data_IF_031675297906
#
_entry.id   IF_031675297906
#
_cell.length_a   1.000
_cell.length_b   1.000
_cell.length_c   1.000
_cell.angle_alpha   90.00
_cell.angle_beta   90.00
_cell.angle_gamma   90.00
#
_symmetry.space_group_name_H-M   'P 1'
#
loop_
_entity.id
_entity.type
_entity.pdbx_description
1 polymer ?
#
# COMPACT_ATOMS: atom_id res chain seq x y z
N UNK A 1 16.00 -1.76 -42.08
CA UNK A 1 15.82 -0.82 -41.70
C UNK A 1 14.73 -0.03 -41.58
N UNK A 2 13.75 -0.71 -40.54
CA UNK A 2 12.29 -0.15 -39.79
C UNK A 2 12.96 0.36 -38.77
N UNK A 3 13.75 -0.21 -37.77
CA UNK A 3 14.27 0.94 -36.24
C UNK A 3 14.50 2.11 -36.18
N UNK A 4 15.30 2.85 -37.15
CA UNK A 4 15.33 3.84 -37.71
C UNK A 4 14.17 5.07 -37.64
N UNK A 5 13.45 4.42 -38.10
CA UNK A 5 12.20 5.52 -38.40
C UNK A 5 11.03 5.47 -37.68
N UNK A 6 11.23 4.42 -37.06
CA UNK A 6 10.23 4.07 -35.62
C UNK A 6 10.73 5.06 -34.41
N UNK A 7 11.97 5.33 -34.13
CA UNK A 7 12.48 5.83 -32.93
C UNK A 7 12.58 7.58 -33.42
N UNK A 8 12.35 7.47 -34.55
CA UNK A 8 12.16 9.14 -35.38
C UNK A 8 10.93 9.55 -35.70
N UNK A 9 9.65 8.03 -35.46
CA UNK A 9 8.59 9.06 -35.47
C UNK A 9 8.15 9.02 -33.91
N UNK A 10 8.74 8.55 -32.86
CA UNK A 10 8.16 8.46 -31.58
C UNK A 10 9.08 9.71 -31.15
N UNK A 11 10.34 10.31 -31.48
CA UNK A 11 10.57 11.27 -31.00
C UNK A 11 10.08 12.72 -31.78
N UNK A 12 9.52 12.82 -32.90
CA UNK A 12 8.44 13.39 -33.26
C UNK A 12 7.47 13.85 -32.57
N UNK A 13 6.70 12.43 -31.84
CA UNK A 13 5.34 12.17 -31.37
C UNK A 13 5.43 13.21 -29.63
N UNK A 14 6.93 13.35 -29.38
CA UNK A 14 8.10 13.83 -28.48
C UNK A 14 7.99 15.51 -28.30
N UNK A 15 8.04 16.28 -29.21
CA UNK A 15 8.09 17.18 -29.39
C UNK A 15 7.22 17.87 -30.47
N UNK A 16 6.16 16.94 -29.84
CA UNK A 16 4.82 17.92 -30.37
C UNK A 16 4.48 19.06 -29.52
N UNK A 17 4.58 20.93 -29.86
CA UNK A 17 4.49 21.53 -28.92
C UNK A 17 3.16 21.10 -28.42
N UNK A 18 2.97 20.56 -26.90
CA UNK A 18 2.02 20.98 -26.28
C UNK A 18 1.79 22.53 -25.88
N UNK A 19 0.62 22.55 -26.83
CA UNK A 19 0.22 24.31 -26.51
C UNK A 19 -0.46 23.79 -24.73
N UNK A 20 0.31 23.98 -23.91
CA UNK A 20 0.17 24.07 -22.28
C UNK A 20 -1.16 25.05 -22.10
N UNK A 21 -2.32 23.95 -22.44
CA UNK A 21 -3.37 24.59 -21.79
C UNK A 21 -3.32 25.30 -20.45
N UNK A 22 -3.10 26.49 -20.49
CA UNK A 22 -3.16 27.37 -19.21
C UNK A 22 -4.74 27.04 -18.44
N UNK A 23 -4.14 26.45 -17.37
CA UNK A 23 -5.42 25.61 -16.19
C UNK A 23 -6.09 26.85 -15.64
N UNK A 24 -7.08 26.96 -14.87
CA UNK A 24 -7.39 27.85 -13.89
C UNK A 24 -6.67 27.54 -12.54
N UNK A 25 -5.70 29.14 -11.86
CA UNK A 25 -5.03 29.08 -10.88
C UNK A 25 -6.29 28.74 -9.69
N UNK A 26 -5.40 27.86 -8.82
CA UNK A 26 -6.14 27.34 -7.18
C UNK A 26 -5.53 28.10 -6.18
N UNK A 27 -4.92 27.45 -5.73
CA UNK A 27 -3.38 27.84 -4.40
C UNK A 27 -4.42 27.40 -3.51
N UNK A 28 -4.30 26.57 -3.90
CA UNK A 28 -4.89 26.05 -2.27
C UNK A 28 -4.19 24.78 -0.95
N UNK A 29 -3.89 24.90 0.08
CA UNK A 29 -3.45 24.45 0.76
C UNK A 29 -4.16 23.70 1.75
N UNK A 30 -4.13 22.58 2.01
CA UNK A 30 -5.23 22.05 3.33
C UNK A 30 -4.55 20.92 4.15
N UNK A 31 -4.80 20.57 5.40
CA UNK A 31 -4.14 20.12 5.71
C UNK A 31 -5.30 19.18 6.80
N UNK A 32 -4.75 17.89 7.10
CA UNK A 32 -5.99 17.44 7.67
C UNK A 32 -5.38 15.92 8.07
N UNK A 33 -6.32 15.24 9.00
CA UNK A 33 -6.00 13.59 9.61
C UNK A 33 -6.78 12.81 9.48
N UNK A 34 -6.42 11.49 9.49
CA UNK A 34 -7.17 10.41 8.87
C UNK A 34 -7.02 9.33 9.31
N UNK A 35 -7.83 8.10 9.50
CA UNK A 35 -7.56 6.98 9.78
C UNK A 35 -8.12 6.07 9.30
N UNK A 36 -7.80 4.25 9.57
CA UNK A 36 -8.50 3.73 8.68
C UNK A 36 -8.42 2.32 8.79
N UNK A 37 -8.34 1.15 7.94
CA UNK A 37 -7.88 -0.33 8.37
C UNK A 37 -7.08 -0.43 7.17
N UNK A 38 -6.40 -1.45 7.00
CA UNK A 38 -5.20 -2.04 6.15
C UNK A 38 -5.32 -3.30 6.22
N UNK A 39 -5.81 -3.71 4.95
CA UNK A 39 -5.72 -5.22 4.40
C UNK A 39 -4.52 -5.87 3.89
N UNK A 40 -3.37 -6.74 4.17
CA UNK A 40 -2.51 -6.88 3.82
C UNK A 40 -2.25 -8.28 3.19
N UNK A 41 -1.11 -8.80 2.60
CA UNK A 41 -0.65 -9.89 1.97
C UNK A 41 1.03 -9.61 1.87
N UNK A 42 1.96 -10.48 2.01
CA UNK A 42 3.09 -10.79 1.62
C UNK A 42 2.72 -11.42 0.62
N UNK A 43 4.06 -10.95 -1.12
CA UNK A 43 4.12 -12.15 -2.24
C UNK A 43 5.01 -12.25 -1.86
N UNK A 44 4.82 -13.86 -1.71
CA UNK A 44 6.43 -14.83 -1.60
C UNK A 44 6.75 -15.40 -2.86
N UNK A 45 7.84 -15.75 -2.99
CA UNK A 45 8.46 -16.81 -4.03
C UNK A 45 9.28 -17.76 -3.09
N UNK A 46 9.47 -19.18 -2.81
CA UNK A 46 8.44 -19.63 -3.06
C UNK A 46 6.77 -19.52 -2.52
N UNK A 47 5.83 -19.46 -3.08
CA UNK A 47 4.54 -19.02 -2.40
C UNK A 47 3.97 -19.68 -1.20
N UNK A 48 3.61 -18.87 -0.45
CA UNK A 48 2.96 -19.52 0.96
C UNK A 48 1.65 -19.26 1.15
N UNK A 49 0.79 -20.00 1.24
CA UNK A 49 -0.71 -20.03 1.46
C UNK A 49 -1.06 -19.22 2.97
N UNK A 50 -2.03 -17.92 2.58
CA UNK A 50 -1.94 -16.63 3.13
C UNK A 50 -3.70 -16.18 3.19
N UNK A 51 -3.71 -15.20 4.59
CA UNK A 51 -4.83 -14.91 4.97
C UNK A 51 -4.82 -13.60 4.62
N UNK A 52 -5.50 -12.26 4.25
CA UNK A 52 -5.10 -11.58 4.68
C UNK A 52 -4.90 -10.69 5.78
N UNK A 53 -4.00 -10.09 6.18
CA UNK A 53 -3.95 -9.76 7.70
C UNK A 53 -4.86 -8.37 7.68
N UNK A 54 -5.44 -8.58 8.76
CA UNK A 54 -6.52 -6.32 8.66
C UNK A 54 -5.53 -5.79 10.10
N UNK A 55 -5.14 -4.79 9.77
CA UNK A 55 -4.80 -3.51 10.14
C UNK A 55 -4.93 -2.42 10.61
N UNK A 56 -4.09 -1.49 11.01
CA UNK A 56 -4.77 -0.24 11.10
C UNK A 56 -4.15 0.89 10.82
N UNK A 57 -4.39 1.93 10.54
CA UNK A 57 -3.47 3.04 9.80
C UNK A 57 -4.09 4.72 9.91
N UNK A 58 -3.38 5.34 10.43
CA UNK A 58 -3.78 6.50 10.96
C UNK A 58 -2.64 7.79 10.33
N UNK A 59 -3.14 8.54 10.52
CA UNK A 59 -1.87 9.93 10.21
C UNK A 59 -2.26 11.52 9.96
N UNK A 60 -1.37 11.76 9.14
CA UNK A 60 -1.45 13.31 8.65
C UNK A 60 -1.69 13.09 6.93
N UNK A 61 -2.58 14.28 6.38
CA UNK A 61 -2.52 14.33 5.19
C UNK A 61 -2.12 15.94 4.78
N UNK A 62 -1.50 16.51 3.80
CA UNK A 62 -1.35 17.28 3.31
C UNK A 62 -1.89 17.28 2.01
N UNK A 63 -2.39 18.24 1.50
CA UNK A 63 -3.00 18.20 0.00
C UNK A 63 -2.16 19.99 -0.72
N UNK A 64 -1.99 20.19 -1.41
CA UNK A 64 -2.05 21.10 -2.37
C UNK A 64 -2.94 20.94 -3.57
N UNK A 65 -3.59 22.27 -3.90
CA UNK A 65 -4.79 21.88 -5.01
C UNK A 65 -3.77 23.50 -5.52
N UNK A 66 -3.15 23.06 -6.93
CA UNK A 66 -2.60 23.82 -7.62
C UNK A 66 -3.65 24.36 -8.83
N UNK A 67 -4.08 23.50 -10.15
CA UNK A 67 -4.91 23.92 -11.27
C UNK A 67 -6.16 23.26 -11.28
N UNK A 68 -7.09 23.97 -12.17
CA UNK A 68 -7.95 22.91 -12.89
C UNK A 68 -8.06 23.20 -14.18
N UNK A 69 -8.26 22.07 -14.48
CA UNK A 69 -8.49 22.01 -16.21
C UNK A 69 -9.41 21.56 -16.76
N UNK A 70 -10.33 22.27 -17.23
CA UNK A 70 -11.47 21.63 -17.35
C UNK A 70 -12.82 21.80 -16.84
N UNK A 71 -12.69 20.15 -16.54
CA UNK A 71 -13.68 19.58 -15.32
C UNK A 71 -13.02 19.15 -14.06
N UNK A 72 -11.31 18.81 -14.81
CA UNK A 72 -10.25 18.34 -13.80
C UNK A 72 -9.67 18.96 -12.71
N UNK A 73 -9.69 18.88 -11.33
CA UNK A 73 -9.62 19.24 -10.31
C UNK A 73 -7.43 19.24 -9.98
N UNK A 74 -6.80 19.32 -10.25
CA UNK A 74 -5.45 18.61 -9.55
C UNK A 74 -4.56 19.43 -8.81
N UNK A 75 -4.53 18.09 -8.16
CA UNK A 75 -3.73 18.07 -6.57
C UNK A 75 -2.87 17.27 -6.28
N UNK A 76 -1.99 17.71 -5.98
CA UNK A 76 -0.76 17.01 -4.92
C UNK A 76 -0.57 16.58 -3.78
N UNK A 77 -0.75 15.14 -3.40
CA UNK A 77 -1.14 15.27 -1.51
C UNK A 77 0.19 14.10 -1.39
N UNK A 78 0.59 14.82 -0.18
CA UNK A 78 1.54 14.34 0.55
C UNK A 78 0.85 13.43 2.32
N UNK A 79 1.33 12.74 2.34
CA UNK A 79 0.48 11.76 3.89
C UNK A 79 2.03 11.51 4.58
N UNK A 80 1.81 11.30 5.89
CA UNK A 80 2.57 10.79 6.69
C UNK A 80 1.72 9.78 7.71
N UNK A 81 1.73 8.46 7.38
CA UNK A 81 0.73 7.28 7.81
C UNK A 81 1.81 6.60 8.75
N UNK A 82 1.23 6.15 10.04
CA UNK A 82 1.11 4.98 10.83
C UNK A 82 0.63 4.10 10.14
N UNK A 83 1.09 2.71 9.82
CA UNK A 83 0.07 1.53 9.14
C UNK A 83 1.09 0.28 9.69
N UNK A 84 -0.20 -0.35 10.11
CA UNK A 84 0.23 -1.79 10.64
C UNK A 84 0.10 -2.66 9.62
N UNK A 85 0.87 -3.74 9.11
CA UNK A 85 0.62 -4.43 7.29
C UNK A 85 1.18 -5.53 7.68
N UNK A 86 1.15 -6.78 6.95
CA UNK A 86 1.98 -8.14 7.12
C UNK A 86 0.95 -9.04 6.16
N UNK A 87 1.40 -10.30 7.30
CA UNK A 87 0.49 -11.59 6.43
C UNK A 87 -0.04 -12.10 7.96
N UNK A 88 -0.45 -13.32 7.28
CA UNK A 88 -1.29 -14.74 7.89
C UNK A 88 -1.27 -15.81 6.98
N UNK A 89 -0.57 -16.77 7.97
CA UNK A 89 -0.32 -17.33 7.47
C UNK A 89 -1.37 -19.03 7.64
N UNK A 90 -1.85 -19.72 6.55
CA UNK A 90 -2.48 -21.21 7.01
C UNK A 90 -1.61 -21.91 7.24
N UNK A 91 -2.07 -23.23 8.00
CA UNK A 91 -0.97 -24.36 8.22
C UNK A 91 -1.57 -25.30 7.77
N UNK A 92 -1.50 -25.65 6.64
CA UNK A 92 -1.94 -26.88 6.24
C UNK A 92 -0.96 -28.13 6.17
N UNK A 93 -1.72 -29.32 6.17
CA UNK A 93 -1.50 -30.81 5.98
C UNK A 93 -0.63 -30.96 4.33
N UNK A 94 -0.20 -32.14 4.31
CA UNK A 94 -0.33 -32.78 3.00
C UNK A 94 -1.61 -33.01 2.03
N UNK A 95 -2.56 -32.87 2.94
CA UNK A 95 -4.05 -33.22 2.54
C UNK A 95 -4.94 -32.24 2.28
N UNK A 96 -4.42 -31.14 2.14
CA UNK A 96 -4.85 -29.86 2.01
C UNK A 96 -5.83 -29.65 3.38
N UNK A 97 -5.48 -29.81 4.46
CA UNK A 97 -6.37 -29.90 5.46
C UNK A 97 -5.68 -29.21 6.60
N UNK A 98 -6.61 -28.47 7.60
CA UNK A 98 -5.72 -27.25 8.80
C UNK A 98 -5.02 -28.23 9.73
N UNK A 99 -3.95 -27.86 10.10
CA UNK A 99 -3.44 -28.45 11.06
C UNK A 99 -3.76 -27.99 12.25
N UNK A 100 -4.49 -29.07 13.02
CA UNK A 100 -4.88 -28.40 14.47
C UNK A 100 -4.06 -28.78 15.61
N UNK A 101 -3.70 -27.42 16.37
CA UNK A 101 -3.20 -27.81 17.26
C UNK A 101 -3.60 -28.97 18.51
N UNK A 102 -2.85 -29.35 18.62
CA UNK A 102 -2.87 -30.90 19.49
C UNK A 102 -3.16 -30.45 21.14
N UNK A 103 -2.87 -29.31 21.64
CA UNK A 103 -2.95 -28.82 22.74
C UNK A 103 -4.21 -28.45 22.81
N UNK A 104 -4.90 -27.40 21.75
CA UNK A 104 -5.65 -26.16 21.78
C UNK A 104 -7.22 -26.42 21.16
N UNK A 105 -6.96 -27.60 20.03
CA UNK A 105 -8.11 -27.76 19.83
C UNK A 105 -8.32 -26.95 18.06
N UNK A 106 -7.70 -26.39 18.14
CA UNK A 106 -7.86 -24.88 17.38
C UNK A 106 -6.62 -25.48 16.32
N UNK A 107 -7.21 -25.19 14.90
CA UNK A 107 -6.26 -24.67 13.95
C UNK A 107 -4.81 -23.60 14.35
N UNK A 108 -3.61 -24.30 13.60
CA UNK A 108 -2.50 -23.35 13.70
C UNK A 108 -2.12 -22.25 12.93
N UNK A 109 -2.00 -21.06 13.57
CA UNK A 109 -2.07 -20.23 12.70
C UNK A 109 -0.81 -18.83 13.51
N UNK A 110 -0.12 -18.28 12.19
CA UNK A 110 1.05 -17.91 12.43
C UNK A 110 0.36 -16.29 11.49
N UNK A 111 0.59 -15.30 12.85
CA UNK A 111 0.72 -13.65 11.98
C UNK A 111 1.99 -13.07 12.33
N UNK A 112 2.46 -12.37 11.05
CA UNK A 112 3.49 -11.37 11.35
C UNK A 112 3.02 -10.20 10.68
N UNK A 113 2.92 -9.22 12.03
CA UNK A 113 2.43 -7.61 11.87
C UNK A 113 3.72 -6.81 11.59
N UNK A 114 4.07 -6.35 10.60
CA UNK A 114 5.02 -5.19 10.46
C UNK A 114 4.23 -3.64 10.56
N UNK A 115 5.02 -2.97 12.04
CA UNK A 115 4.61 -1.76 11.58
C UNK A 115 5.23 -0.53 10.58
N UNK A 116 4.95 -0.09 9.74
CA UNK A 116 5.70 1.34 8.96
C UNK A 116 5.13 2.74 9.40
N UNK A 117 6.08 3.54 9.01
CA UNK A 117 5.63 5.17 8.85
C UNK A 117 5.67 5.15 7.41
N UNK A 118 4.27 4.83 6.67
CA UNK A 118 4.53 5.22 5.49
C UNK A 118 4.32 6.63 4.31
N UNK A 119 4.89 7.06 3.54
CA UNK A 119 4.94 8.47 3.45
C UNK A 119 4.49 8.23 1.62
N UNK A 120 3.25 8.46 1.13
CA UNK A 120 2.88 8.49 -0.13
C UNK A 120 3.26 9.86 -0.60
N UNK A 121 3.54 9.99 -1.43
CA UNK A 121 2.98 11.48 -2.36
C UNK A 121 2.52 10.82 -3.84
N UNK A 122 1.04 11.43 -3.92
CA UNK A 122 0.32 11.16 -4.78
C UNK A 122 -0.20 12.22 -5.70
N UNK A 123 0.08 12.38 -6.97
CA UNK A 123 -1.08 13.17 -7.81
C UNK A 123 -2.43 12.93 -7.68
N UNK A 124 -3.28 13.56 -7.85
CA UNK A 124 -4.85 13.59 -7.85
C UNK A 124 -5.39 13.96 -9.08
N UNK A 125 -6.34 13.71 -9.20
CA UNK A 125 -7.45 14.41 -9.93
C UNK A 125 -8.85 14.02 -9.62
N UNK A 126 -9.17 15.00 -9.15
CA UNK A 126 -10.96 15.76 -8.98
C UNK A 126 -11.82 15.67 -10.18
N UNK A 127 -13.09 15.54 -9.87
CA UNK A 127 -14.41 16.22 -10.39
C UNK A 127 -15.52 16.13 -10.04
N UNK A 128 -16.32 17.27 -10.03
CA UNK A 128 -16.82 17.71 -9.18
C UNK A 128 -16.85 19.05 -8.80
N UNK A 129 -17.46 19.52 -7.68
CA UNK A 129 -17.64 20.72 -6.71
C UNK A 129 -16.41 21.04 -5.94
N UNK A 130 -16.01 21.98 -6.13
CA UNK A 130 -14.61 21.95 -5.34
C UNK A 130 -14.93 22.80 -3.95
N UNK A 131 -15.94 23.69 -3.93
CA UNK A 131 -16.24 24.19 -2.30
C UNK A 131 -17.13 23.35 -1.63
N UNK A 132 -18.37 23.34 -2.32
CA UNK A 132 -19.35 23.25 -1.75
C UNK A 132 -20.18 22.04 -2.46
N UNK A 133 -20.57 21.01 -1.65
CA UNK A 133 -21.09 19.56 -2.30
C UNK A 133 -19.76 18.31 -2.83
N UNK A 134 -20.24 17.45 -3.53
CA UNK A 134 -19.33 16.37 -3.63
C UNK A 134 -18.49 16.24 -4.90
N UNK A 135 -16.98 15.64 -4.65
CA UNK A 135 -16.26 15.16 -5.50
C UNK A 135 -16.16 13.80 -5.31
N UNK A 136 -15.63 13.51 -6.88
CA UNK A 136 -15.18 11.95 -7.05
C UNK A 136 -13.77 12.09 -7.07
N UNK A 137 -12.57 11.69 -7.16
CA UNK A 137 -11.55 11.48 -7.22
C UNK A 137 -10.73 10.03 -7.67
N UNK A 138 -9.42 10.25 -8.11
CA UNK A 138 -8.74 9.42 -8.40
C UNK A 138 -7.42 9.46 -7.87
N UNK A 139 -6.52 8.78 -7.45
CA UNK A 139 -4.98 9.08 -6.82
C UNK A 139 -3.94 8.01 -7.31
N UNK A 140 -2.85 8.53 -7.54
CA UNK A 140 -1.59 7.84 -7.96
C UNK A 140 -0.64 8.36 -7.68
N UNK A 141 0.65 7.47 -7.10
CA UNK A 141 1.86 8.27 -7.03
C UNK A 141 3.03 6.53 -6.26
N UNK A 142 4.03 7.24 -6.01
CA UNK A 142 5.34 6.80 -5.25
C UNK A 142 4.53 6.40 -3.95
N UNK A 143 4.83 5.13 -3.06
CA UNK A 143 5.08 5.44 -1.56
C UNK A 143 6.45 5.25 -0.83
N UNK A 144 6.79 5.57 0.09
CA UNK A 144 7.98 4.98 0.63
C UNK A 144 7.27 4.66 2.23
N UNK A 145 8.01 3.49 2.93
CA UNK A 145 7.89 3.01 3.80
C UNK A 145 9.25 2.72 4.67
N UNK A 146 9.34 3.33 5.89
CA UNK A 146 10.19 3.16 6.75
C UNK A 146 9.53 2.36 8.20
N UNK A 147 10.79 0.83 8.23
CA UNK A 147 10.34 -0.18 9.41
C UNK A 147 10.60 0.72 10.73
N UNK A 148 9.94 0.40 11.85
CA UNK A 148 9.79 0.48 12.88
C UNK A 148 10.00 -0.55 13.93
N UNK A 149 9.10 -1.48 13.36
CA UNK A 149 9.09 -2.22 14.38
C UNK A 149 7.97 -4.05 14.09
N UNK A 150 8.23 -4.65 14.49
CA UNK A 150 7.22 -5.90 13.92
C UNK A 150 7.08 -6.87 15.32
N UNK A 151 6.06 -7.73 15.02
CA UNK A 151 5.25 -8.43 16.16
C UNK A 151 5.16 -9.58 15.49
N UNK A 152 5.31 -10.81 15.76
CA UNK A 152 4.79 -12.04 15.75
C UNK A 152 3.41 -12.38 16.56
N UNK A 153 2.81 -13.25 16.08
CA UNK A 153 2.16 -13.87 17.00
C UNK A 153 1.96 -15.64 16.21
N UNK A 154 1.64 -16.69 17.13
CA UNK A 154 1.61 -17.62 16.91
C UNK A 154 1.11 -18.42 17.97
N UNK A 155 -0.17 -19.76 17.72
CA UNK A 155 -1.01 -19.99 18.53
C UNK A 155 -0.49 -21.57 18.69
N UNK A 156 0.67 -21.52 18.34
CA UNK A 156 1.90 -22.90 18.49
C UNK A 156 3.35 -22.47 19.17
N UNK A 157 4.43 -23.58 19.76
CA UNK A 157 5.70 -23.67 19.94
C UNK A 157 6.45 -23.16 18.20
N UNK A 158 6.93 -21.88 17.89
CA UNK A 158 7.95 -21.59 17.15
C UNK A 158 9.25 -22.72 16.81
N UNK A 159 9.47 -22.84 18.06
CA UNK A 159 10.85 -23.25 18.05
C UNK A 159 10.50 -24.85 18.00
N UNK A 160 9.15 -25.32 18.03
CA UNK A 160 9.33 -26.64 18.14
C UNK A 160 7.83 -26.90 17.40
N UNK A 161 8.02 -26.72 15.92
CA UNK A 161 6.87 -26.74 15.33
C UNK A 161 7.00 -28.51 14.81
N UNK A 162 5.01 -28.60 14.78
CA UNK A 162 5.19 -30.08 14.48
C UNK A 162 4.76 -30.37 13.07
N UNK A 163 6.49 -30.96 12.80
CA UNK A 163 7.09 -31.19 11.81
C UNK A 163 6.21 -32.28 10.58
N UNK A 164 5.87 -33.35 11.47
CA UNK A 164 5.26 -34.44 10.78
C UNK A 164 3.95 -34.09 10.16
N UNK A 165 3.40 -32.91 9.89
CA UNK A 165 2.04 -32.83 9.17
C UNK A 165 2.36 -31.56 8.75
N UNK A 166 3.22 -30.62 8.94
CA UNK A 166 3.53 -29.10 8.20
C UNK A 166 4.17 -29.53 6.59
N UNK A 167 3.37 -29.10 5.61
CA UNK A 167 3.95 -29.40 4.02
C UNK A 167 3.60 -27.76 4.00
N UNK A 168 4.60 -27.65 3.58
CA UNK A 168 5.01 -26.30 3.07
C UNK A 168 5.11 -26.43 1.80
N UNK A 169 4.08 -25.60 0.90
CA UNK A 169 4.57 -25.50 -0.68
C UNK A 169 5.51 -25.27 -1.11
N UNK A 170 6.44 -25.09 -0.47
CA UNK A 170 7.96 -24.66 -0.89
C UNK A 170 8.53 -26.25 -1.40
N UNK A 171 8.45 -26.20 -2.17
CA UNK A 171 8.92 -27.38 -3.63
C UNK A 171 10.31 -27.58 -3.36
N UNK A 172 11.19 -27.98 -2.54
CA UNK A 172 12.60 -28.21 -2.59
C UNK A 172 13.01 -29.56 -1.90
N UNK A 173 13.78 -30.16 -2.55
CA UNK A 173 14.58 -31.56 -2.04
C UNK A 173 15.02 -31.18 -0.66
N UNK A 174 14.79 -31.44 0.15
CA UNK A 174 15.46 -31.46 1.75
C UNK A 174 15.44 -30.04 2.40
N UNK A 175 14.01 -29.70 2.43
CA UNK A 175 13.83 -29.42 3.83
C UNK A 175 13.27 -29.65 5.06
N UNK A 176 14.30 -29.83 5.65
CA UNK A 176 14.37 -30.56 6.57
C UNK A 176 13.60 -29.85 8.05
N UNK A 177 13.44 -30.49 8.97
CA UNK A 177 12.51 -29.81 10.42
C UNK A 177 13.30 -28.86 10.91
N UNK A 178 14.64 -28.44 10.49
CA UNK A 178 15.84 -27.43 10.93
C UNK A 178 15.27 -26.20 9.84
N UNK A 179 14.53 -26.23 9.01
CA UNK A 179 14.34 -25.09 8.17
C UNK A 179 12.88 -24.16 8.30
N UNK A 180 11.99 -24.86 8.76
CA UNK A 180 10.81 -24.39 9.53
C UNK A 180 10.80 -22.92 10.31
N UNK A 181 11.34 -23.38 11.44
CA UNK A 181 11.78 -22.98 12.82
C UNK A 181 12.75 -21.71 12.34
N UNK A 182 13.62 -21.65 11.81
CA UNK A 182 14.66 -20.67 10.80
C UNK A 182 14.18 -19.43 10.35
N UNK A 183 12.79 -20.07 9.17
CA UNK A 183 11.81 -19.44 8.82
C UNK A 183 10.88 -18.26 9.36
N UNK A 184 10.37 -19.13 10.71
CA UNK A 184 9.96 -17.96 11.69
C UNK A 184 10.33 -17.06 12.32
N UNK A 185 11.74 -17.27 12.29
CA UNK A 185 12.82 -16.48 13.47
C UNK A 185 13.93 -15.38 12.18
N UNK A 186 13.27 -15.61 11.28
CA UNK A 186 14.05 -14.73 10.23
C UNK A 186 13.38 -12.91 10.77
N UNK A 187 14.43 -12.30 10.64
CA UNK A 187 13.98 -10.52 11.21
C UNK A 187 14.09 -9.88 9.96
N UNK A 188 12.68 -8.76 9.52
CA UNK A 188 12.75 -7.92 8.60
C UNK A 188 14.41 -7.55 8.18
N UNK A 189 15.12 -7.92 6.95
CA UNK A 189 16.22 -7.30 6.95
C UNK A 189 16.09 -5.98 6.36
N UNK A 190 15.40 -5.79 5.16
CA UNK A 190 15.53 -4.59 4.54
C UNK A 190 14.29 -3.40 4.86
N UNK A 191 14.44 -2.76 5.57
CA UNK A 191 14.14 -1.23 7.12
C UNK A 191 13.03 -0.60 6.00
N UNK A 192 13.67 -0.57 4.74
CA UNK A 192 12.88 0.76 3.68
C UNK A 192 12.02 -0.42 2.37
N UNK A 193 10.93 0.03 2.49
CA UNK A 193 10.16 0.02 1.86
C UNK A 193 9.47 0.67 0.76
N UNK A 194 8.71 0.24 -0.55
CA UNK A 194 9.09 1.14 -2.12
C UNK A 194 7.76 0.71 -2.60
N UNK A 195 7.26 1.48 -3.77
CA UNK A 195 6.13 1.12 -4.26
C UNK A 195 5.37 1.89 -4.65
N UNK A 196 4.13 1.54 -5.25
CA UNK A 196 3.49 2.06 -5.87
C UNK A 196 1.93 2.15 -5.34
N UNK A 197 1.38 3.29 -5.39
CA UNK A 197 0.16 3.36 -4.59
C UNK A 197 -1.22 4.24 -5.76
N UNK A 198 -2.42 3.18 -5.68
CA UNK A 198 -3.13 3.92 -6.65
C UNK A 198 -4.69 3.91 -5.61
N UNK A 199 -5.39 4.66 -5.90
CA UNK A 199 -7.00 4.93 -5.08
C UNK A 199 -7.58 5.90 -5.75
N UNK A 200 -9.12 5.54 -5.57
CA UNK A 200 -10.17 6.56 -5.45
C UNK A 200 -11.32 6.57 -4.52
N UNK A 201 -11.73 8.18 -4.54
CA UNK A 201 -12.61 8.26 -3.41
C UNK A 201 -13.30 9.19 -3.87
N UNK A 202 -14.27 9.68 -2.77
CA UNK A 202 -15.08 10.69 -2.80
C UNK A 202 -15.12 11.53 -1.46
N UNK A 203 -15.03 13.04 -1.99
CA UNK A 203 -14.85 14.28 -1.09
C UNK A 203 -16.26 15.05 -0.86
N UNK A 204 -16.43 15.18 0.54
CA UNK A 204 -17.60 16.10 0.41
C UNK A 204 -17.30 17.28 0.83
N UNK A 205 -17.24 18.52 0.56
CA UNK A 205 -16.55 19.95 0.52
C UNK A 205 -17.80 20.64 0.91
N UNK A 206 -17.72 21.24 2.23
CA UNK A 206 -18.19 22.51 3.10
C UNK A 206 -17.87 23.67 2.86
N UNK A 207 -17.53 24.53 2.74
CA UNK A 207 -16.68 26.20 3.45
C UNK A 207 -16.26 26.29 4.82
N UNK A 208 -17.30 26.14 5.47
CA UNK A 208 -17.61 26.18 6.79
C UNK A 208 -17.08 24.88 7.91
N UNK A 209 -16.92 23.80 6.91
CA UNK A 209 -16.50 23.24 7.69
C UNK A 209 -15.64 22.40 7.66
N UNK A 210 -15.07 22.43 6.38
CA UNK A 210 -13.97 21.39 5.65
C UNK A 210 -14.33 20.07 4.44
N UNK A 211 -13.36 19.73 4.62
CA UNK A 211 -13.60 18.23 3.35
C UNK A 211 -13.48 17.00 4.04
N UNK A 212 -14.48 16.47 3.65
CA UNK A 212 -14.08 14.64 4.48
C UNK A 212 -14.19 13.97 2.92
N UNK A 213 -13.21 12.86 2.95
CA UNK A 213 -12.66 12.48 2.38
C UNK A 213 -12.95 10.35 2.21
N UNK A 214 -13.28 9.92 1.68
CA UNK A 214 -13.34 8.29 1.88
C UNK A 214 -13.16 7.80 0.81
N UNK A 215 -11.65 7.11 1.24
CA UNK A 215 -10.77 6.66 -0.07
C UNK A 215 -10.57 5.12 0.54
N UNK A 216 -10.22 3.93 -1.11
CA UNK A 216 -10.00 3.01 -1.19
C UNK A 216 -8.64 3.07 -1.77
N UNK A 217 -7.62 2.72 -1.57
CA UNK A 217 -6.19 2.49 -2.26
C UNK A 217 -5.48 0.74 -2.41
N UNK A 218 -5.09 0.65 -2.96
CA UNK A 218 -4.35 -0.52 -3.45
C UNK A 218 -3.16 0.02 -3.15
N UNK A 219 -1.94 -0.67 -2.70
CA UNK A 219 -0.36 -0.43 -3.20
C UNK A 219 -0.04 -1.66 -3.13
N UNK A 220 1.03 -1.82 -4.08
CA UNK A 220 1.95 -2.21 -4.66
C UNK A 220 3.46 -2.28 -4.33
N UNK A 221 3.40 -3.01 -3.24
CA UNK A 221 5.24 -3.04 -2.95
C UNK A 221 6.15 -3.42 -3.89
N UNK A 222 7.04 -3.29 -4.31
CA UNK A 222 8.28 -2.88 -5.17
C UNK A 222 9.43 -3.59 -4.63
N UNK A 223 9.67 -3.50 -2.89
CA UNK A 223 10.87 -3.49 -2.13
C UNK A 223 10.91 -4.99 -1.93
N UNK A 224 11.73 -5.51 -2.02
CA UNK A 224 11.64 -7.44 -0.67
C UNK A 224 12.07 -6.68 0.48
N UNK A 225 10.98 -7.77 1.39
CA UNK A 225 11.88 -7.74 3.12
C UNK A 225 12.70 -8.19 3.64
N UNK A 226 12.79 -9.59 2.74
CA UNK A 226 13.94 -10.36 3.34
C UNK A 226 14.92 -10.42 1.91
N UNK A 227 16.46 -10.51 1.91
CA UNK A 227 17.42 -11.08 0.99
C UNK A 227 16.69 -11.48 -0.18
N UNK A 228 17.56 -11.26 -1.42
CA UNK A 228 16.86 -12.47 -2.21
C UNK A 228 17.90 -12.66 -2.81
N UNK A 229 19.15 -13.35 -2.58
CA UNK A 229 20.27 -14.25 -2.79
C UNK A 229 19.62 -15.55 -3.01
N UNK A 230 20.49 -16.43 -3.86
CA UNK A 230 20.42 -17.96 -3.96
C UNK A 230 20.00 -18.77 -2.53
N UNK A 231 20.88 -17.82 -1.52
CA UNK A 231 20.95 -18.76 -0.49
C UNK A 231 20.00 -18.12 0.50
N UNK A 232 18.84 -17.26 0.39
CA UNK A 232 17.86 -16.79 0.38
C UNK A 232 16.80 -17.15 0.76
N UNK A 233 15.79 -17.74 1.61
CA UNK A 233 14.69 -18.90 1.43
C UNK A 233 13.63 -18.25 0.87
N UNK A 234 13.61 -16.77 0.35
CA UNK A 234 12.57 -16.25 -0.38
C UNK A 234 13.33 -15.06 -1.60
N UNK A 235 13.22 -15.87 -2.97
CA UNK A 235 13.52 -15.16 -4.32
C UNK A 235 12.54 -13.58 -3.92
N UNK A 236 11.93 -13.62 -3.39
CA UNK A 236 10.24 -12.26 -3.78
C UNK A 236 9.43 -12.42 -2.40
N UNK A 237 9.51 -11.41 -1.55
CA UNK A 237 9.16 -11.00 -0.19
C UNK A 237 8.21 -9.65 -0.51
N UNK A 238 7.60 -9.13 -1.43
CA UNK A 238 6.99 -7.80 -1.52
C UNK A 238 5.69 -7.72 -0.63
N UNK A 239 5.70 -6.37 -0.10
CA UNK A 239 3.71 -6.23 0.57
C UNK A 239 3.33 -5.77 -0.25
N UNK A 240 1.80 -6.32 -0.15
CA UNK A 240 0.41 -5.42 -0.91
C UNK A 240 -0.46 -4.89 0.05
N UNK A 241 -0.59 -4.36 -0.02
CA UNK A 241 -1.96 -3.89 0.96
C UNK A 241 -3.49 -3.20 -0.25
N UNK A 242 -4.32 -3.45 0.46
CA UNK A 242 -5.96 -2.55 0.60
C UNK A 242 -6.08 -1.63 1.87
N UNK A 243 -6.33 0.16 1.29
CA UNK A 243 -6.19 0.68 1.99
C UNK A 243 -7.89 0.92 2.24
N UNK A 244 -8.76 1.22 3.22
CA UNK A 244 -9.67 1.74 3.24
C UNK A 244 -9.75 3.41 4.29
N UNK A 245 -9.79 4.47 4.32
CA UNK A 245 -9.43 5.63 4.72
C UNK A 245 -10.58 6.62 4.95
N UNK A 246 -10.53 6.95 5.85
CA UNK A 246 -11.53 8.49 5.83
C UNK A 246 -10.49 9.64 6.54
N UNK A 247 -10.82 10.69 6.11
CA UNK A 247 -9.91 11.65 6.16
C UNK A 247 -10.68 12.92 6.33
N UNK A 248 -10.15 13.68 7.29
CA UNK A 248 -11.06 15.08 7.79
C UNK A 248 -9.69 16.52 7.65
N UNK A 249 -10.07 17.07 6.55
CA UNK A 249 -9.36 17.59 6.04
C UNK A 249 -9.52 19.59 5.86
N UNK A 250 -9.02 20.49 6.55
CA UNK A 250 -9.41 21.75 6.79
C UNK A 250 -8.30 22.92 5.91
N UNK A 251 -8.45 23.93 5.11
CA UNK A 251 -8.22 24.93 4.65
C UNK A 251 -7.61 25.93 5.28
N UNK A 252 -5.95 25.77 5.25
CA UNK A 252 -5.21 26.70 5.98
C UNK A 252 -4.60 27.71 4.62
N UNK A 253 -4.84 28.18 3.12
CA UNK A 253 -4.54 28.68 2.26
C UNK A 253 -5.99 28.19 1.65
N UNK A 254 -6.61 29.82 1.03
CA UNK A 254 -7.97 29.36 0.17
C UNK A 254 -7.72 30.72 -1.06
N UNK A 255 -8.13 30.30 -1.94
CA UNK A 255 -8.06 30.62 -3.56
C UNK A 255 -8.69 31.83 -3.63
N UNK A 256 -8.22 33.06 -3.67
CA UNK A 256 -9.62 34.25 -3.69
C UNK A 256 -9.88 34.32 -5.16
N UNK A 257 -10.03 33.23 -5.75
CA UNK A 257 -10.22 32.75 -7.36
C UNK A 257 -12.00 33.13 -7.21
N UNK A 258 -12.48 34.27 -8.00
CA UNK A 258 -14.18 34.26 -7.84
C UNK A 258 -14.67 33.27 -8.70
N UNK A 259 -14.14 32.16 -9.37
CA UNK A 259 -14.34 31.32 -10.65
C UNK A 259 -14.89 29.92 -9.22
N UNK A 260 -14.53 30.05 -8.04
CA UNK A 260 -14.38 28.75 -7.52
C UNK A 260 -15.73 28.84 -6.86
N UNK A 261 -16.69 27.51 -7.19
CA UNK A 261 -18.28 27.66 -6.47
C UNK A 261 -18.12 26.39 -5.96
#
# INVERSE_FOLDING_TARGET
>A
MVRPLFLMILCTLLFSPARAQIGEYRNEFAVGVGGGITMSTAGFTPEIPQEQLIGKTFGLTFRYTGEKYFKSICAVVAELNYAEVGWKERIWDRNDEPVINSQTGVAEEYSRIINYLQVPFLARMGWGRERRGFQAFFEIGPQLGFYLSEKTEANFDLDRPNVTNRVSHVSGPDIGEYHYSNMYHMPIENKFDYGITAGLGLEFSNPHVGHFMIEGRYYFGLGNMYGNSKRDYFAKSNLYNIVIKATYLFDIVKSKNPKIK
#
